data_IF_714369646959
#
_entry.id   IF_714369646959
#
_cell.length_a   1.000
_cell.length_b   1.000
_cell.length_c   1.000
_cell.angle_alpha   90.00
_cell.angle_beta   90.00
_cell.angle_gamma   90.00
#
_symmetry.space_group_name_H-M   'P 1'
#
loop_
_entity.id
_entity.type
_entity.pdbx_description
1 polymer ?
#
# COMPACT_ATOMS: atom_id res chain seq x y z
N UNK A 1 -33.17 17.46 2.89
CA UNK A 1 -33.32 16.75 4.48
C UNK A 1 -32.14 15.23 4.39
N UNK A 2 -30.64 15.58 4.30
CA UNK A 2 -29.18 14.92 4.70
C UNK A 2 -30.08 13.62 5.24
N UNK A 3 -30.33 12.32 4.71
CA UNK A 3 -30.17 10.80 5.26
C UNK A 3 -28.16 10.66 5.77
N UNK A 4 -27.85 11.10 6.57
CA UNK A 4 -26.73 10.50 7.36
C UNK A 4 -27.55 9.64 7.55
N UNK A 5 -26.86 8.31 6.88
CA UNK A 5 -26.60 6.76 7.37
C UNK A 5 -25.43 6.44 8.45
N UNK A 6 -25.70 7.16 9.03
CA UNK A 6 -24.86 6.87 10.29
C UNK A 6 -25.37 5.12 10.72
N UNK A 7 -24.85 4.07 10.08
CA UNK A 7 -24.98 2.89 10.65
C UNK A 7 -24.15 2.98 11.70
N UNK A 8 -24.81 2.15 13.05
CA UNK A 8 -23.52 2.07 14.03
C UNK A 8 -22.59 1.59 13.74
N UNK A 9 -21.81 2.54 14.37
CA UNK A 9 -20.33 2.29 13.52
C UNK A 9 -19.49 1.85 14.97
N UNK A 10 -19.98 0.33 15.70
CA UNK A 10 -19.67 -0.40 16.38
C UNK A 10 -18.98 -1.64 15.83
N UNK A 11 -19.09 -2.72 14.76
CA UNK A 11 -18.86 -3.39 14.11
C UNK A 11 -17.47 -3.41 13.14
N UNK A 12 -16.79 -4.27 13.35
CA UNK A 12 -15.71 -4.64 12.12
C UNK A 12 -16.92 -4.59 11.18
N UNK A 13 -16.93 -4.11 10.13
CA UNK A 13 -16.65 -4.58 8.74
C UNK A 13 -16.18 -5.16 8.05
N UNK A 14 -16.65 -6.23 7.22
CA UNK A 14 -15.83 -6.88 6.57
C UNK A 14 -15.51 -6.39 4.66
N UNK A 15 -14.61 -6.59 4.31
CA UNK A 15 -14.41 -6.29 2.30
C UNK A 15 -16.13 -5.98 2.11
N UNK A 16 -16.95 -7.06 1.82
CA UNK A 16 -18.07 -7.39 1.54
C UNK A 16 -19.04 -6.42 1.82
N UNK A 17 -18.95 -6.76 3.18
CA UNK A 17 -20.10 -5.36 3.92
C UNK A 17 -19.74 -3.71 3.20
N UNK A 18 -18.25 -3.61 3.36
CA UNK A 18 -17.98 -2.33 2.74
C UNK A 18 -18.34 -2.33 1.30
N UNK A 19 -18.50 -3.31 0.50
CA UNK A 19 -19.30 -2.86 -0.89
C UNK A 19 -20.31 -2.73 -1.22
N UNK A 20 -21.10 -3.28 -0.02
CA UNK A 20 -22.32 -3.25 -0.07
C UNK A 20 -22.96 -2.21 0.25
N UNK A 21 -22.40 -1.18 1.26
CA UNK A 21 -22.30 0.13 1.38
C UNK A 21 -22.02 1.21 0.30
N UNK A 22 -21.68 1.12 -0.51
CA UNK A 22 -21.02 1.82 -1.61
C UNK A 22 -22.04 1.95 -2.88
N UNK A 23 -22.75 3.28 -2.18
CA UNK A 23 -23.87 3.29 -3.52
C UNK A 23 -23.57 3.61 -4.73
N UNK A 24 -23.61 3.90 -5.71
CA UNK A 24 -23.16 4.54 -7.18
C UNK A 24 -22.30 5.84 -7.13
N UNK A 25 -21.13 5.56 -7.84
CA UNK A 25 -20.45 5.98 -7.66
C UNK A 25 -20.45 7.78 -7.16
N UNK A 26 -21.04 8.06 -7.96
CA UNK A 26 -21.55 9.81 -8.23
C UNK A 26 -22.89 10.21 -7.20
N UNK A 27 -22.72 9.24 -5.89
CA UNK A 27 -23.42 9.70 -4.42
C UNK A 27 -22.95 9.03 -3.10
N UNK A 28 -21.96 8.86 -3.41
CA UNK A 28 -20.71 8.72 -2.16
C UNK A 28 -20.41 10.10 -1.09
N UNK A 29 -20.75 9.79 -0.32
CA UNK A 29 -20.94 10.88 0.72
C UNK A 29 -19.50 10.21 1.18
N UNK A 30 -19.18 11.24 2.43
CA UNK A 30 -18.20 10.94 3.32
C UNK A 30 -18.34 9.46 4.33
N UNK A 31 -17.89 8.47 3.90
CA UNK A 31 -18.04 7.34 4.63
C UNK A 31 -16.34 7.06 5.65
N UNK A 32 -17.52 6.52 6.65
CA UNK A 32 -16.44 6.21 7.98
C UNK A 32 -16.36 4.40 8.44
N UNK A 33 -15.95 3.57 8.15
CA UNK A 33 -16.19 2.47 8.16
C UNK A 33 -14.67 2.31 9.21
N UNK A 34 -15.04 0.67 9.89
CA UNK A 34 -13.87 0.15 10.89
C UNK A 34 -13.52 -1.02 10.49
N UNK A 35 -12.06 -1.65 11.27
CA UNK A 35 -11.77 -3.31 10.23
C UNK A 35 -10.59 -3.37 11.57
N UNK A 36 -10.74 -4.66 12.10
CA UNK A 36 -9.72 -5.17 13.01
C UNK A 36 -8.16 -4.97 12.11
N UNK A 37 -8.24 -5.67 10.92
CA UNK A 37 -7.22 -6.00 10.55
C UNK A 37 -6.49 -4.97 9.25
N UNK A 38 -4.78 -5.26 9.52
CA UNK A 38 -4.27 -3.96 8.39
C UNK A 38 -4.68 -4.62 6.85
N UNK A 39 -4.45 -5.11 6.79
CA UNK A 39 -4.91 -6.08 5.54
C UNK A 39 -6.35 -5.97 4.80
N UNK A 40 -7.26 -5.84 5.65
CA UNK A 40 -8.63 -5.58 5.05
C UNK A 40 -8.61 -4.00 4.89
N UNK A 41 -8.45 -3.57 5.76
CA UNK A 41 -7.76 -2.16 5.84
C UNK A 41 -7.72 -1.05 4.65
N UNK A 42 -6.53 -2.05 3.90
CA UNK A 42 -5.63 -2.02 2.80
C UNK A 42 -6.71 -2.42 1.22
N UNK A 43 -7.26 -3.66 1.71
CA UNK A 43 -7.95 -4.32 0.43
C UNK A 43 -9.31 -2.98 0.40
N UNK A 44 -10.01 -2.21 1.55
CA UNK A 44 -11.18 -1.28 1.86
C UNK A 44 -10.52 -0.07 0.45
N UNK A 45 -9.59 -0.01 0.91
CA UNK A 45 -8.70 1.34 0.67
C UNK A 45 -8.36 1.07 -1.54
N UNK A 46 -8.11 -0.08 -1.64
CA UNK A 46 -8.02 -0.39 -3.01
C UNK A 46 -9.49 -0.52 -3.73
N UNK A 47 -10.28 -0.96 -2.80
CA UNK A 47 -11.62 -1.21 -3.79
C UNK A 47 -12.12 0.12 -3.69
N UNK A 48 -11.96 1.21 -3.07
CA UNK A 48 -12.20 2.42 -3.45
C UNK A 48 -11.58 3.49 -4.61
N UNK A 49 -10.30 2.97 -4.19
CA UNK A 49 -9.50 3.59 -5.14
C UNK A 49 -10.02 3.24 -6.59
N UNK A 50 -10.42 1.62 -6.70
CA UNK A 50 -10.71 0.63 -7.85
C UNK A 50 -12.34 1.38 -8.24
N UNK A 51 -13.23 1.95 -7.43
CA UNK A 51 -14.10 2.27 -7.77
C UNK A 51 -15.06 3.93 -8.05
N UNK A 52 -13.84 4.88 -7.33
CA UNK A 52 -13.98 5.89 -7.52
C UNK A 52 -12.83 6.67 -8.49
N UNK A 53 -12.05 5.37 -9.38
CA UNK A 53 -11.29 5.72 -10.19
C UNK A 53 -10.16 6.88 -10.04
N UNK A 54 -10.00 6.67 -8.44
CA UNK A 54 -8.81 7.02 -7.57
C UNK A 54 -7.57 6.91 -7.47
N UNK A 55 -6.47 7.39 -7.25
CA UNK A 55 -5.24 6.87 -6.36
C UNK A 55 -4.68 7.74 -5.09
N UNK A 56 -4.52 6.97 -4.30
CA UNK A 56 -4.16 7.69 -2.90
C UNK A 56 -2.70 7.10 -2.82
N UNK A 57 -1.80 8.46 -1.95
CA UNK A 57 -0.07 8.65 -1.85
C UNK A 57 -0.20 8.54 -0.41
N UNK A 58 0.59 7.66 -0.06
CA UNK A 58 0.70 8.12 1.52
C UNK A 58 1.63 9.37 2.08
N UNK A 59 0.78 10.48 2.65
CA UNK A 59 1.41 11.45 2.83
C UNK A 59 2.18 11.41 4.20
N UNK A 60 1.41 10.94 5.36
CA UNK A 60 2.14 10.81 6.91
C UNK A 60 1.46 9.48 7.20
N UNK A 61 2.28 9.17 8.03
CA UNK A 61 1.76 7.88 9.33
C UNK A 61 2.65 8.90 10.42
N UNK A 62 1.91 8.25 11.13
CA UNK A 62 2.17 9.12 12.50
C UNK A 62 2.23 7.82 13.53
N UNK A 63 2.93 7.73 14.72
CA UNK A 63 3.00 6.67 15.72
C UNK A 63 3.37 5.35 14.77
N UNK A 64 3.30 4.31 15.35
CA UNK A 64 3.61 2.99 14.85
C UNK A 64 2.65 2.31 14.27
N UNK A 65 1.86 2.95 13.30
CA UNK A 65 0.23 2.13 12.39
C UNK A 65 0.84 0.97 12.09
N UNK A 66 0.45 0.08 12.49
CA UNK A 66 0.30 -1.57 11.78
C UNK A 66 1.79 -2.23 11.76
N UNK A 67 2.57 -1.34 12.59
CA UNK A 67 4.15 -1.67 12.49
C UNK A 67 4.58 -2.28 14.04
N UNK A 68 4.06 -2.70 14.50
CA UNK A 68 3.91 -3.67 16.02
C UNK A 68 4.84 -3.44 16.83
N UNK A 69 5.19 -1.85 16.96
CA UNK A 69 5.84 -1.66 17.84
C UNK A 69 5.56 -0.27 19.00
N UNK A 70 5.61 -1.05 20.31
CA UNK A 70 6.17 0.18 21.16
C UNK A 70 5.38 1.58 22.01
N UNK A 71 4.31 2.11 21.05
CA UNK A 71 4.17 3.25 20.62
C UNK A 71 2.47 3.67 21.51
N UNK A 72 2.34 2.85 22.53
CA UNK A 72 0.94 2.93 23.42
C UNK A 72 1.87 3.62 24.68
N UNK A 73 2.77 3.46 25.52
CA UNK A 73 2.94 3.38 26.70
C UNK A 73 2.78 4.91 27.30
N UNK A 74 2.83 5.91 26.26
CA UNK A 74 2.26 7.61 26.43
C UNK A 74 0.91 8.03 25.54
N UNK A 75 0.73 6.96 25.26
CA UNK A 75 -0.87 7.51 24.58
C UNK A 75 -2.09 7.89 25.72
N UNK A 76 -2.46 8.93 25.13
CA UNK A 76 -3.59 9.59 26.38
C UNK A 76 -4.68 8.75 26.16
N UNK A 77 -5.45 8.05 27.50
CA UNK A 77 -7.41 7.88 26.96
C UNK A 77 -7.68 8.84 27.13
N UNK A 78 -8.73 8.25 26.12
CA UNK A 78 -9.51 9.01 25.50
C UNK A 78 -10.93 8.42 25.93
N UNK A 79 -12.28 8.83 25.49
CA UNK A 79 -14.03 8.80 25.58
C UNK A 79 -14.91 8.59 24.30
N UNK A 80 -13.92 10.43 23.89
CA UNK A 80 -13.90 10.68 22.61
C UNK A 80 -12.90 11.16 21.50
N UNK A 81 -13.08 10.98 20.01
CA UNK A 81 -12.13 12.26 19.70
C UNK A 81 -12.74 12.90 18.59
N UNK A 82 -12.52 13.92 18.69
CA UNK A 82 -12.58 14.82 17.41
C UNK A 82 -11.39 15.60 17.14
N UNK A 83 -11.01 15.32 16.03
CA UNK A 83 -10.11 16.14 14.95
C UNK A 83 -9.49 15.56 14.26
N UNK A 84 -9.20 16.68 13.17
CA UNK A 84 -8.99 16.32 11.58
C UNK A 84 -10.42 15.94 10.58
N UNK A 85 -11.99 16.87 10.76
CA UNK A 85 -12.67 16.11 10.58
C UNK A 85 -12.91 14.96 10.53
N UNK A 86 -12.78 14.42 12.16
CA UNK A 86 -12.70 12.57 12.48
C UNK A 86 -13.33 12.52 13.30
N UNK A 87 -15.01 11.92 13.95
CA UNK A 87 -14.93 11.88 14.99
C UNK A 87 -15.50 10.42 15.59
N UNK A 88 -14.84 10.47 16.66
CA UNK A 88 -15.69 8.86 17.82
C UNK A 88 -16.30 9.76 18.59
N UNK A 89 -17.25 9.17 18.55
CA UNK A 89 -18.56 9.24 19.21
C UNK A 89 -17.68 8.51 20.82
N UNK A 90 -18.30 9.60 22.00
CA UNK A 90 -18.72 8.93 23.01
C UNK A 90 -19.57 7.42 23.40
N UNK A 91 -18.87 6.32 23.81
CA UNK A 91 -19.92 4.98 23.45
C UNK A 91 -19.36 4.56 25.08
N UNK A 92 -18.81 5.10 25.84
CA UNK A 92 -18.12 4.80 27.26
C UNK A 92 -17.00 4.09 27.26
N UNK A 93 -16.52 3.63 26.27
CA UNK A 93 -15.32 2.98 26.32
C UNK A 93 -14.16 3.48 25.99
N UNK A 94 -13.36 3.21 26.99
CA UNK A 94 -11.86 4.05 26.56
C UNK A 94 -10.78 3.37 25.67
N UNK A 95 -10.37 4.59 24.91
CA UNK A 95 -9.29 4.13 23.74
C UNK A 95 -8.25 4.89 24.25
N UNK A 96 -7.14 4.65 23.14
CA UNK A 96 -6.06 5.10 22.76
C UNK A 96 -5.92 4.55 21.43
N UNK A 97 -5.60 6.01 21.08
CA UNK A 97 -4.98 6.21 19.74
C UNK A 97 -3.55 5.73 19.62
N UNK A 98 -3.21 4.36 18.65
CA UNK A 98 -1.76 3.80 18.53
C UNK A 98 -0.96 4.74 17.09
N UNK A 99 -1.61 5.02 16.38
CA UNK A 99 -0.88 5.10 15.02
C UNK A 99 -2.22 5.62 14.52
N UNK A 100 -1.86 6.94 13.00
CA UNK A 100 -2.59 7.74 12.63
C UNK A 100 -1.55 7.74 11.06
N UNK A 101 -2.00 7.24 10.25
CA UNK A 101 -1.83 7.14 8.44
C UNK A 101 -2.91 8.25 7.59
N UNK A 102 -2.42 9.10 6.99
CA UNK A 102 -2.64 9.95 6.12
C UNK A 102 -2.68 9.71 4.74
N UNK A 103 -3.34 9.51 3.70
CA UNK A 103 -3.12 9.48 2.14
C UNK A 103 -3.81 10.46 1.91
N UNK A 104 -3.07 11.00 0.52
CA UNK A 104 -3.46 12.02 -0.14
C UNK A 104 -3.71 11.76 -1.80
N UNK A 105 -5.04 12.33 -2.20
CA UNK A 105 -4.81 11.91 -3.58
C UNK A 105 -3.80 12.25 -4.13
N UNK A 106 -3.65 11.52 -5.31
CA UNK A 106 -2.39 11.43 -6.38
C UNK A 106 -2.01 12.40 -6.85
N UNK A 107 -3.47 13.76 -7.39
CA UNK A 107 -3.61 14.66 -7.96
C UNK A 107 -3.73 16.18 -6.86
N UNK A 108 -3.37 15.40 -5.70
CA UNK A 108 -3.37 16.53 -4.61
C UNK A 108 -2.58 17.72 -4.22
N UNK A 109 -1.74 18.72 -3.50
CA UNK A 109 -1.00 19.22 -3.56
C UNK A 109 0.37 19.11 -4.05
N UNK A 110 1.02 19.61 -4.52
CA UNK A 110 2.66 19.48 -5.10
C UNK A 110 3.73 20.37 -3.71
N UNK A 111 3.61 19.19 -2.44
CA UNK A 111 4.75 19.41 -1.53
C UNK A 111 5.85 19.88 -2.19
N UNK A 112 6.78 19.38 -2.86
CA UNK A 112 8.13 19.46 -3.68
C UNK A 112 7.99 20.64 -4.64
N UNK A 113 6.82 21.14 -4.85
CA UNK A 113 6.99 22.06 -5.72
C UNK A 113 8.44 23.52 -5.98
N UNK A 114 8.39 23.64 -4.39
CA UNK A 114 9.73 24.61 -4.40
C UNK A 114 10.94 23.88 -4.67
N UNK A 115 11.07 22.77 -4.06
CA UNK A 115 12.02 21.53 -4.68
C UNK A 115 12.48 21.07 -6.09
N UNK A 116 11.23 21.70 -6.58
CA UNK A 116 11.23 21.10 -8.05
C UNK A 116 11.99 22.31 -8.83
N UNK A 117 11.11 23.87 -8.27
CA UNK A 117 11.30 24.68 -9.15
C UNK A 117 13.11 24.89 -9.06
N UNK A 118 13.81 24.80 -7.80
CA UNK A 118 15.20 25.25 -7.24
C UNK A 118 16.07 24.12 -8.16
N UNK A 119 15.46 23.36 -8.29
CA UNK A 119 16.29 22.30 -9.61
C UNK A 119 16.64 22.45 -11.04
N UNK A 120 15.26 22.71 -11.45
CA UNK A 120 14.86 23.59 -12.90
C UNK A 120 16.24 24.55 -13.47
N UNK A 121 15.77 25.76 -12.22
CA UNK A 121 16.72 26.56 -12.69
C UNK A 121 18.39 26.56 -11.76
N UNK A 122 18.87 25.01 -11.53
CA UNK A 122 20.39 24.96 -11.26
C UNK A 122 20.60 23.96 -12.47
N UNK A 123 19.83 23.69 -13.37
CA UNK A 123 20.12 22.41 -15.43
C UNK A 123 19.55 23.24 -15.85
N UNK A 124 19.96 24.60 -15.53
CA UNK A 124 19.63 25.52 -17.36
C UNK A 124 20.76 25.42 -18.17
N UNK A 125 22.10 25.03 -17.71
CA UNK A 125 23.17 24.52 -18.80
C UNK A 125 23.59 23.39 -19.55
N UNK A 126 22.41 22.38 -19.45
CA UNK A 126 22.57 21.14 -20.76
C UNK A 126 21.51 20.99 -21.13
N UNK A 127 21.62 20.91 -22.84
CA UNK A 127 20.55 20.62 -23.45
C UNK A 127 19.74 19.31 -23.55
N UNK A 128 19.19 18.83 -22.39
CA UNK A 128 18.21 17.43 -22.84
C UNK A 128 16.92 17.47 -23.32
N UNK A 129 16.74 16.63 -24.28
CA UNK A 129 15.55 16.49 -25.24
C UNK A 129 14.29 16.65 -24.38
N UNK A 130 13.80 17.54 -23.88
CA UNK A 130 12.54 17.95 -22.77
C UNK A 130 11.32 16.91 -23.53
N UNK A 131 10.93 15.81 -23.11
CA UNK A 131 9.92 16.09 -23.82
C UNK A 131 8.95 16.88 -23.78
N UNK A 132 7.97 16.63 -24.88
CA UNK A 132 6.44 18.04 -24.80
C UNK A 132 5.58 16.95 -24.14
N UNK A 133 6.02 17.77 -22.21
CA UNK A 133 4.60 17.26 -21.35
C UNK A 133 3.30 18.72 -22.02
N UNK A 134 1.98 17.77 -22.11
CA UNK A 134 1.09 18.84 -22.13
C UNK A 134 0.73 19.58 -20.80
N UNK A 135 1.51 18.51 -19.98
CA UNK A 135 1.54 19.83 -18.18
C UNK A 135 2.91 18.95 -17.84
N UNK A 136 3.22 20.58 -16.83
CA UNK A 136 4.14 20.25 -16.22
C UNK A 136 4.51 18.82 -14.65
N UNK A 137 2.96 19.07 -14.45
CA UNK A 137 2.83 17.88 -13.39
C UNK A 137 1.55 17.46 -13.47
N UNK A 138 1.42 16.21 -12.40
CA UNK A 138 0.18 15.13 -12.39
C UNK A 138 -0.39 16.32 -11.12
N UNK A 139 0.07 16.72 -10.60
CA UNK A 139 -0.85 17.36 -9.15
C UNK A 139 -1.73 19.04 -9.77
N UNK A 140 -3.17 19.08 -9.22
CA UNK A 140 -3.60 19.68 -9.70
C UNK A 140 -4.64 20.17 -8.01
N UNK A 141 -3.79 20.24 -7.31
CA UNK A 141 -4.27 20.67 -5.79
C UNK A 141 -5.56 20.13 -5.13
N UNK A 142 -6.36 18.95 -5.52
CA UNK A 142 -7.16 18.46 -4.91
C UNK A 142 -7.05 17.92 -3.27
N UNK A 143 -7.92 18.34 -2.45
CA UNK A 143 -7.64 18.18 -1.19
C UNK A 143 -8.43 17.07 -0.42
N UNK A 144 -8.94 16.01 -1.10
CA UNK A 144 -9.16 14.58 -1.03
C UNK A 144 -8.43 13.86 -0.10
N UNK A 145 -9.11 13.48 0.87
CA UNK A 145 -7.74 12.31 1.74
C UNK A 145 -8.65 11.43 2.88
N UNK A 146 -7.71 10.63 2.34
CA UNK A 146 -8.03 9.06 3.24
C UNK A 146 -7.35 8.86 4.73
N UNK A 147 -8.26 8.90 6.27
CA UNK A 147 -7.65 8.83 6.95
C UNK A 147 -7.99 7.37 7.93
N UNK A 148 -6.92 6.87 7.67
CA UNK A 148 -6.59 5.59 8.90
C UNK A 148 -6.61 6.23 10.19
N UNK A 149 -6.99 5.72 10.84
CA UNK A 149 -7.12 5.85 12.82
C UNK A 149 -6.66 4.05 13.41
N UNK A 150 -5.62 3.79 14.23
CA UNK A 150 -5.54 3.00 14.83
C UNK A 150 -5.77 3.08 16.23
N UNK A 151 -6.98 2.71 16.57
CA UNK A 151 -7.19 2.30 18.08
C UNK A 151 -7.26 1.16 18.59
N UNK A 152 -6.65 0.90 20.23
CA UNK A 152 -7.08 -0.06 21.14
C UNK A 152 -7.87 0.13 22.18
N UNK A 153 -9.23 -0.39 21.77
CA UNK A 153 -10.39 -0.43 23.19
C UNK A 153 -10.52 -1.09 24.25
N UNK A 154 -10.85 -0.61 25.40
CA UNK A 154 -10.58 -1.61 26.59
C UNK A 154 -11.87 -1.68 27.49
N UNK A 155 -12.80 -2.44 26.07
CA UNK A 155 -14.44 -2.68 26.50
C UNK A 155 -14.57 -3.38 28.30
N UNK A 156 -13.52 -3.90 28.95
CA UNK A 156 -13.49 -3.89 29.78
C UNK A 156 -13.18 -3.52 30.93
N UNK A 157 -13.36 -1.93 30.62
CA UNK A 157 -13.56 -0.50 31.43
C UNK A 157 -14.18 0.40 30.71
N UNK A 158 -15.32 0.12 30.54
CA UNK A 158 -16.35 0.67 29.68
C UNK A 158 -17.08 1.76 30.77
N UNK A 159 -17.15 2.88 30.83
CA UNK A 159 -17.71 3.56 31.92
C UNK A 159 -19.27 4.12 31.22
N UNK A 160 -20.23 4.22 31.85
CA UNK A 160 -21.89 4.70 31.14
C UNK A 160 -21.53 6.40 31.18
N UNK A 161 -21.90 7.25 30.17
CA UNK A 161 -22.15 8.84 30.90
C UNK A 161 -23.50 8.94 31.79
N UNK A 162 -24.07 7.52 31.56
CA UNK A 162 -25.37 7.63 32.59
C UNK A 162 -24.83 7.60 34.33
N UNK A 163 -23.88 6.63 34.76
CA UNK A 163 -23.56 6.14 35.98
C UNK A 163 -23.79 7.80 37.17
N UNK A 164 -24.22 7.86 37.59
CA UNK A 164 -23.35 8.17 38.92
C UNK A 164 -21.75 8.37 39.68
N UNK A 165 -21.12 9.72 39.17
CA UNK A 165 -19.67 9.66 38.91
C UNK A 165 -19.17 9.23 38.40
N UNK A 166 -19.33 9.28 36.84
CA UNK A 166 -19.18 9.00 35.87
C UNK A 166 -17.36 9.87 35.75
N UNK A 167 -17.42 10.75 35.71
CA UNK A 167 -16.49 11.59 35.44
C UNK A 167 -15.22 10.69 36.45
N UNK A 168 -15.30 10.83 38.25
CA UNK A 168 -14.61 10.03 38.65
C UNK A 168 -14.24 8.64 37.90
N UNK A 169 -15.00 8.06 38.29
CA UNK A 169 -15.24 6.68 37.32
C UNK A 169 -14.14 6.53 36.48
N UNK A 170 -14.53 7.50 35.11
CA UNK A 170 -13.56 7.28 34.05
C UNK A 170 -12.00 8.32 34.72
N UNK A 171 -11.67 8.77 35.76
CA UNK A 171 -10.39 8.95 36.11
C UNK A 171 -9.91 7.95 36.65
N UNK A 172 -10.44 6.86 37.59
CA UNK A 172 -9.41 5.70 37.90
C UNK A 172 -9.59 4.45 36.51
N UNK A 173 -10.44 4.55 35.74
CA UNK A 173 -10.26 3.83 34.44
C UNK A 173 -9.26 4.31 33.89
N UNK A 174 -8.93 5.59 33.78
CA UNK A 174 -7.66 6.14 32.72
C UNK A 174 -6.40 5.81 33.65
N UNK A 175 -6.34 5.92 34.91
CA UNK A 175 -5.35 5.42 35.84
C UNK A 175 -4.76 4.27 35.73
N UNK A 176 -5.99 2.85 36.06
CA UNK A 176 -5.98 1.48 35.67
C UNK A 176 -5.18 1.39 34.41
N UNK A 177 -5.71 1.77 33.17
CA UNK A 177 -5.17 1.45 31.60
C UNK A 177 -3.66 2.02 31.42
N UNK A 178 -3.35 3.82 32.55
CA UNK A 178 -1.85 3.71 32.47
C UNK A 178 -0.99 2.88 33.72
N UNK A 179 -1.53 2.45 34.46
CA UNK A 179 -0.88 1.69 35.08
C UNK A 179 -0.82 0.11 34.66
N UNK A 180 -1.28 -0.57 34.10
CA UNK A 180 -1.41 -1.31 33.48
C UNK A 180 -1.36 -1.87 32.11
N UNK A 181 -1.28 -1.23 31.31
CA UNK A 181 -1.25 -0.93 29.85
C UNK A 181 -0.81 -1.83 29.05
N UNK A 182 0.27 -2.64 29.83
CA UNK A 182 0.86 -3.52 29.09
C UNK A 182 0.16 -5.07 28.81
N UNK A 183 -0.36 -5.47 30.27
CA UNK A 183 -1.27 -6.03 30.65
C UNK A 183 -2.61 -6.47 29.91
N UNK A 184 -2.99 -5.17 29.92
CA UNK A 184 -4.16 -4.79 29.56
C UNK A 184 -4.12 -4.22 27.37
N UNK A 185 -3.40 -4.44 27.27
CA UNK A 185 -3.16 -4.58 25.80
C UNK A 185 -3.71 -5.81 25.15
N UNK A 186 -3.50 -7.08 25.96
CA UNK A 186 -3.64 -8.39 25.21
C UNK A 186 -5.40 -8.38 25.67
N UNK A 187 -5.94 -8.04 26.18
CA UNK A 187 -7.19 -7.76 26.62
C UNK A 187 -8.10 -6.44 25.61
N UNK A 188 -7.18 -6.02 25.23
CA UNK A 188 -7.44 -4.71 24.32
C UNK A 188 -8.22 -5.54 22.61
N UNK A 189 -9.15 -4.71 22.39
CA UNK A 189 -9.98 -4.80 21.19
C UNK A 189 -8.97 -3.43 20.22
N UNK A 190 -7.79 -4.14 19.47
CA UNK A 190 -7.32 -3.05 18.32
C UNK A 190 -8.62 -3.23 16.95
N UNK A 191 -8.69 -1.74 16.72
CA UNK A 191 -9.83 -1.48 15.59
C UNK A 191 -9.08 -0.25 14.41
N UNK A 192 -9.11 -0.15 13.56
CA UNK A 192 -8.77 0.50 12.29
C UNK A 192 -10.13 1.30 11.70
N UNK A 193 -10.21 2.61 12.51
CA UNK A 193 -11.14 3.43 11.44
C UNK A 193 -10.79 3.87 10.17
N UNK A 194 -11.34 4.11 9.30
CA UNK A 194 -11.31 4.38 7.41
C UNK A 194 -12.20 5.28 7.27
N UNK A 195 -11.76 6.84 7.60
CA UNK A 195 -12.41 7.86 6.37
C UNK A 195 -11.84 7.81 4.87
N UNK A 196 -13.30 7.89 4.51
CA UNK A 196 -13.29 8.06 2.87
C UNK A 196 -13.81 9.21 2.71
N UNK A 197 -13.37 10.25 1.71
CA UNK A 197 -13.94 11.37 1.46
C UNK A 197 -14.81 11.30 0.17
N UNK A 198 -16.06 11.81 0.19
CA UNK A 198 -16.74 12.14 -0.48
C UNK A 198 -16.21 12.38 -1.89
N UNK A 199 -17.25 11.79 -3.21
CA UNK A 199 -16.59 12.49 -4.68
C UNK A 199 -16.74 13.60 -4.67
N UNK A 200 -17.34 14.62 -4.16
CA UNK A 200 -17.51 15.96 -4.31
C UNK A 200 -15.94 16.71 -3.20
N UNK A 201 -15.90 15.79 -2.37
CA UNK A 201 -14.31 16.24 -1.66
C UNK A 201 -12.82 16.43 -2.85
N UNK A 202 -13.33 15.48 -3.81
CA UNK A 202 -12.32 15.63 -5.07
C UNK A 202 -12.52 16.82 -5.65
N UNK A 203 -11.38 17.98 -5.49
CA UNK A 203 -11.44 19.21 -6.14
C UNK A 203 -10.55 19.48 -7.51
N UNK A 204 -10.82 20.28 -8.19
CA UNK A 204 -10.25 20.45 -9.86
C UNK A 204 -9.71 19.21 -10.18
N UNK A 205 -10.16 18.00 -10.34
CA UNK A 205 -10.40 16.86 -10.99
C UNK A 205 -11.46 15.86 -10.92
N UNK A 206 -11.92 15.25 -11.92
CA UNK A 206 -13.17 14.21 -12.01
C UNK A 206 -12.85 12.90 -11.30
N UNK A 207 -13.51 12.32 -11.07
CA UNK A 207 -13.78 10.84 -10.19
C UNK A 207 -14.75 10.11 -11.58
N UNK A 208 -14.48 8.91 -10.77
CA UNK A 208 -15.09 7.73 -11.77
C UNK A 208 -14.59 7.59 -13.34
N UNK A 209 -15.72 7.36 -13.99
CA UNK A 209 -15.84 7.18 -15.41
C UNK A 209 -14.99 8.68 -16.39
N UNK A 210 -15.60 9.52 -15.95
CA UNK A 210 -14.90 11.01 -16.37
C UNK A 210 -13.61 10.63 -15.92
N UNK A 211 -12.98 10.16 -15.15
CA UNK A 211 -11.39 10.53 -14.36
C UNK A 211 -10.35 9.46 -15.62
N UNK A 212 -10.98 8.96 -16.48
CA UNK A 212 -9.95 7.56 -17.59
C UNK A 212 -8.87 8.12 -17.79
N UNK A 213 -8.29 9.72 -18.60
CA UNK A 213 -7.22 9.68 -18.82
C UNK A 213 -5.87 9.18 -18.47
N UNK A 214 -5.25 8.16 -17.31
CA UNK A 214 -4.06 8.08 -16.66
C UNK A 214 -4.17 7.07 -15.41
N UNK A 215 -5.18 5.82 -15.63
CA UNK A 215 -4.93 4.71 -14.71
C UNK A 215 -3.87 3.81 -14.88
N UNK A 216 -3.14 3.48 -13.52
CA UNK A 216 -1.63 2.80 -14.24
C UNK A 216 -2.82 1.28 -14.43
N UNK A 217 -2.14 0.45 -14.65
CA UNK A 217 -2.84 -0.98 -14.95
C UNK A 217 -2.64 -1.53 -14.00
N UNK A 218 -3.82 -2.49 -13.72
CA UNK A 218 -3.96 -3.30 -12.21
C UNK A 218 -2.64 -4.82 -12.09
N UNK A 219 -2.16 -4.76 -11.17
CA UNK A 219 -1.11 -5.34 -10.89
C UNK A 219 -1.36 -6.77 -11.28
N UNK A 220 -2.41 -7.24 -11.17
CA UNK A 220 -3.35 -8.66 -11.53
C UNK A 220 -2.68 -8.99 -13.06
N UNK A 221 -3.22 -7.82 -13.69
CA UNK A 221 -3.49 -7.61 -15.42
C UNK A 221 -1.67 -8.04 -15.65
N UNK A 222 -0.85 -7.40 -15.04
CA UNK A 222 0.16 -6.93 -15.41
C UNK A 222 1.19 -8.44 -15.17
N UNK A 223 1.13 -8.86 -14.00
CA UNK A 223 1.36 -10.21 -13.40
C UNK A 223 0.83 -10.64 -14.79
N UNK A 224 -0.38 -11.35 -15.02
CA UNK A 224 -0.88 -12.56 -16.10
C UNK A 224 -0.29 -11.89 -17.40
N UNK A 225 0.04 -10.76 -17.99
CA UNK A 225 1.03 -10.30 -19.18
C UNK A 225 2.36 -10.97 -19.01
N UNK A 226 2.86 -10.75 -17.70
CA UNK A 226 4.18 -11.95 -17.44
C UNK A 226 4.05 -13.36 -17.36
N UNK A 227 3.53 -14.12 -16.74
CA UNK A 227 3.14 -15.50 -16.56
C UNK A 227 2.64 -15.53 -18.15
N UNK A 228 1.88 -15.04 -19.25
CA UNK A 228 1.86 -15.93 -20.39
C UNK A 228 2.81 -15.56 -21.31
N UNK A 229 3.81 -14.35 -21.38
CA UNK A 229 4.98 -14.46 -21.90
C UNK A 229 5.94 -15.18 -21.26
N UNK A 230 6.35 -15.96 -20.10
CA UNK A 230 7.19 -16.59 -19.69
C UNK A 230 6.26 -18.14 -20.43
N UNK A 231 5.45 -18.47 -20.07
CA UNK A 231 4.72 -19.66 -20.49
C UNK A 231 5.26 -19.74 -22.07
N UNK A 232 4.72 -18.67 -23.16
CA UNK A 232 5.10 -18.65 -24.61
C UNK A 232 5.67 -17.90 -24.60
N UNK A 233 7.11 -17.15 -24.86
CA UNK A 233 7.84 -16.21 -25.26
C UNK A 233 7.81 -15.19 -26.81
N UNK A 234 6.78 -15.76 -27.45
CA UNK A 234 6.52 -15.33 -29.09
C UNK A 234 5.25 -14.61 -28.83
N UNK A 235 4.48 -15.26 -27.94
CA UNK A 235 2.73 -14.72 -28.04
C UNK A 235 2.82 -13.23 -28.58
N UNK A 236 2.05 -12.66 -29.70
CA UNK A 236 1.97 -11.45 -29.98
C UNK A 236 0.54 -10.72 -28.97
N UNK A 237 0.81 -9.36 -29.14
CA UNK A 237 0.33 -8.52 -28.41
C UNK A 237 -1.17 -8.63 -28.61
N UNK A 238 -1.59 -9.20 -29.47
CA UNK A 238 -2.99 -9.49 -29.53
C UNK A 238 -3.49 -10.74 -28.95
N UNK A 239 -2.61 -11.97 -29.06
CA UNK A 239 -2.80 -12.88 -28.65
C UNK A 239 -3.20 -13.19 -27.11
N UNK A 240 -2.18 -11.70 -26.22
CA UNK A 240 -2.60 -11.46 -24.74
C UNK A 240 -3.26 -10.96 -24.66
N UNK A 241 -3.92 -9.83 -25.38
CA UNK A 241 -5.24 -9.28 -25.03
C UNK A 241 -6.54 -10.45 -25.10
N UNK A 242 -6.19 -10.71 -26.11
CA UNK A 242 -7.60 -12.13 -25.69
C UNK A 242 -7.32 -13.01 -24.83
N UNK A 243 -6.28 -13.15 -24.42
CA UNK A 243 -6.26 -13.97 -23.26
C UNK A 243 -6.33 -12.96 -21.89
N UNK A 244 -6.46 -11.69 -22.17
CA UNK A 244 -6.46 -10.65 -21.13
C UNK A 244 -7.79 -10.51 -20.62
N UNK A 245 -8.79 -10.67 -21.89
CA UNK A 245 -10.24 -10.19 -22.40
C UNK A 245 -11.06 -11.29 -21.62
N UNK A 246 -10.65 -12.53 -21.64
CA UNK A 246 -11.07 -13.69 -21.00
C UNK A 246 -10.61 -13.53 -19.42
N UNK A 247 -9.72 -13.32 -19.01
CA UNK A 247 -9.37 -13.61 -17.35
C UNK A 247 -9.73 -11.99 -16.83
N UNK A 248 -10.05 -11.19 -17.32
CA UNK A 248 -11.00 -10.38 -16.41
C UNK A 248 -12.55 -10.06 -16.39
N UNK A 249 -13.06 -11.43 -17.11
CA UNK A 249 -14.13 -11.44 -17.37
C UNK A 249 -14.32 -12.50 -16.39
N UNK A 250 -13.52 -13.38 -15.62
CA UNK A 250 -13.17 -13.96 -14.61
C UNK A 250 -13.47 -13.50 -13.00
N UNK A 251 -12.68 -12.22 -13.28
CA UNK A 251 -12.24 -11.74 -12.21
C UNK A 251 -13.38 -10.34 -11.63
N UNK A 252 -13.85 -9.69 -12.56
CA UNK A 252 -14.63 -8.56 -12.57
C UNK A 252 -15.43 -8.14 -13.73
N UNK A 253 -16.66 -7.88 -13.04
CA UNK A 253 -18.18 -7.15 -13.83
C UNK A 253 -18.23 -5.94 -14.33
N UNK A 254 -17.30 -5.34 -13.92
CA UNK A 254 -16.94 -3.97 -14.26
C UNK A 254 -16.49 -3.03 -15.68
N UNK A 255 -16.44 -2.31 -16.59
CA UNK A 255 -15.70 -2.00 -17.75
C UNK A 255 -14.63 -0.74 -16.90
N UNK A 256 -14.00 -1.11 -16.13
CA UNK A 256 -13.34 -0.57 -15.68
C UNK A 256 -11.71 -0.09 -16.27
N UNK A 257 -11.02 0.64 -16.93
CA UNK A 257 -10.05 0.96 -18.35
C UNK A 257 -8.75 0.27 -17.18
N UNK A 258 -8.69 0.30 -16.25
CA UNK A 258 -7.46 -0.16 -15.12
C UNK A 258 -7.41 -1.76 -15.49
N UNK A 259 -8.54 -2.56 -15.98
CA UNK A 259 -8.53 -3.82 -15.79
C UNK A 259 -8.10 -4.18 -17.63
N UNK A 260 -8.89 -3.01 -18.34
CA UNK A 260 -9.03 -3.13 -20.15
C UNK A 260 -7.67 -2.77 -20.71
N UNK A 261 -6.54 -2.95 -20.40
CA UNK A 261 -5.20 -2.33 -21.25
C UNK A 261 -5.35 -2.14 -22.40
N UNK A 262 -4.75 -0.76 -22.97
CA UNK A 262 -4.75 -0.49 -24.41
C UNK A 262 -3.86 -1.48 -25.50
N UNK A 263 -4.12 -1.91 -26.33
CA UNK A 263 -2.92 -2.51 -27.29
C UNK A 263 -1.72 -2.25 -27.15
N UNK A 264 -1.49 -0.33 -26.83
CA UNK A 264 0.00 -0.01 -27.06
C UNK A 264 0.50 -0.40 -25.68
N UNK A 265 -0.22 -0.52 -24.48
CA UNK A 265 0.02 -0.81 -23.05
C UNK A 265 0.64 -2.29 -23.04
N UNK A 266 0.00 -3.15 -23.67
CA UNK A 266 0.12 -4.69 -23.65
C UNK A 266 2.04 -4.74 -24.02
N UNK A 267 2.22 -4.23 -25.67
CA UNK A 267 3.12 -4.08 -26.37
C UNK A 267 4.22 -3.66 -24.91
N UNK A 268 4.14 -2.31 -24.90
CA UNK A 268 5.40 -2.17 -23.62
C UNK A 268 5.82 -2.82 -22.72
N UNK A 269 4.52 -3.88 -22.00
CA UNK A 269 4.65 -4.63 -20.49
C UNK A 269 5.05 -6.04 -21.66
N UNK A 270 4.91 -6.29 -22.44
CA UNK A 270 5.17 -7.30 -23.33
C UNK A 270 7.01 -7.37 -23.61
N UNK A 271 7.57 -6.14 -23.93
CA UNK A 271 8.73 -5.56 -24.39
C UNK A 271 9.62 -5.60 -22.68
N UNK A 272 9.00 -5.27 -21.99
CA UNK A 272 9.36 -5.28 -20.10
C UNK A 272 9.43 -6.59 -19.93
N UNK A 273 8.61 -7.43 -19.68
CA UNK A 273 8.54 -8.93 -19.99
C UNK A 273 10.21 -9.66 -20.42
N UNK A 274 9.98 -9.48 -22.17
CA UNK A 274 11.03 -10.12 -22.71
C UNK A 274 12.45 -9.52 -22.25
N UNK A 275 12.78 -8.19 -22.30
CA UNK A 275 13.66 -7.57 -21.67
C UNK A 275 14.33 -8.11 -20.19
N UNK A 276 13.71 -8.40 -19.27
CA UNK A 276 13.55 -8.97 -17.96
C UNK A 276 14.39 -10.22 -17.88
N UNK A 277 13.61 -11.43 -19.19
CA UNK A 277 14.07 -12.58 -19.53
C UNK A 277 15.63 -12.20 -19.83
N UNK A 278 15.64 -11.71 -21.05
CA UNK A 278 17.00 -11.23 -21.55
C UNK A 278 18.12 -11.27 -20.12
N UNK A 279 17.74 -9.99 -19.46
CA UNK A 279 18.70 -9.87 -18.55
C UNK A 279 19.03 -10.89 -16.99
N UNK A 280 17.57 -11.83 -16.86
CA UNK A 280 17.67 -13.05 -16.18
C UNK A 280 18.26 -13.91 -16.69
N UNK A 281 18.94 -13.95 -18.31
CA UNK A 281 20.04 -15.02 -18.78
C UNK A 281 21.50 -14.26 -18.68
N UNK A 282 21.54 -13.48 -18.54
CA UNK A 282 22.92 -12.55 -18.65
C UNK A 282 23.67 -12.70 -17.64
N UNK A 283 22.78 -12.50 -15.90
CA UNK A 283 22.97 -12.72 -15.21
C UNK A 283 22.98 -14.26 -14.43
N UNK A 284 22.50 -15.80 -15.31
CA UNK A 284 22.78 -16.88 -14.86
C UNK A 284 24.21 -17.11 -15.96
N UNK A 285 24.47 -16.67 -16.87
CA UNK A 285 25.28 -17.36 -18.06
C UNK A 285 26.50 -16.78 -16.84
N UNK A 286 26.75 -15.27 -15.89
CA UNK A 286 27.67 -14.73 -15.73
C UNK A 286 28.12 -15.25 -14.25
N UNK A 287 26.85 -16.25 -13.27
CA UNK A 287 27.08 -16.67 -12.73
C UNK A 287 27.58 -18.13 -12.25
N UNK A 288 26.92 -18.65 -13.50
CA UNK A 288 27.81 -20.19 -13.98
C UNK A 288 29.54 -20.20 -14.54
N UNK A 289 29.55 -19.04 -15.77
CA UNK A 289 31.20 -18.48 -15.35
C UNK A 289 31.57 -18.55 -14.88
N UNK A 290 31.28 -17.70 -13.44
CA UNK A 290 32.40 -17.71 -12.00
C UNK A 290 32.48 -19.06 -11.51
N UNK A 291 31.49 -19.76 -11.10
CA UNK A 291 31.09 -21.24 -10.86
C UNK A 291 32.47 -22.12 -11.42
N UNK A 292 32.59 -22.03 -12.59
CA UNK A 292 32.84 -22.98 -13.63
C UNK A 292 34.58 -22.76 -13.33
N UNK A 293 34.99 -20.92 -13.31
CA UNK A 293 36.48 -20.78 -13.14
C UNK A 293 37.01 -20.92 -11.50
N UNK A 294 35.68 -20.96 -10.23
CA UNK A 294 36.24 -21.21 -9.56
C UNK A 294 36.32 -22.79 -9.09
N UNK A 295 36.02 -23.90 -9.89
CA UNK A 295 35.90 -25.66 -10.00
C UNK A 295 37.57 -25.54 -10.82
N UNK A 296 37.43 -24.95 -11.66
CA UNK A 296 39.05 -25.00 -12.43
C UNK A 296 40.38 -24.70 -11.53
N UNK A 297 39.96 -23.36 -10.62
CA UNK A 297 40.85 -22.81 -9.32
C UNK A 297 41.38 -24.09 -8.62
N UNK A 298 40.20 -24.74 -8.02
CA UNK A 298 40.11 -26.16 -7.60
C UNK A 298 40.74 -26.73 -7.49
N UNK A 299 40.64 -27.45 -9.19
CA UNK A 299 41.08 -28.73 -9.43
C UNK A 299 42.88 -28.55 -9.67
N UNK A 300 42.75 -27.03 -10.22
CA UNK A 300 44.60 -26.48 -10.02
C UNK A 300 45.87 -26.91 -8.72
N UNK A 301 44.81 -26.39 -7.95
CA UNK A 301 44.87 -26.74 -6.58
C UNK A 301 45.70 -27.69 -5.52
N UNK A 302 44.50 -28.46 -6.23
CA UNK A 302 44.46 -29.75 -5.99
C UNK A 302 45.58 -30.85 -6.62
N UNK A 303 45.88 -30.28 -7.87
CA UNK A 303 47.01 -30.99 -8.73
C UNK A 303 48.25 -30.34 -8.17
N UNK A 304 48.14 -29.48 -7.27
CA UNK A 304 49.33 -28.54 -7.07
C UNK A 304 49.90 -29.81 -5.84
N UNK A 305 48.99 -30.14 -5.20
CA UNK A 305 48.99 -30.25 -3.74
C UNK A 305 49.63 -32.05 -4.22
N UNK A 306 49.21 -32.87 -4.73
CA UNK A 306 49.48 -33.90 -5.61
C UNK A 306 50.83 -33.95 -5.93
N UNK A 307 51.57 -32.93 -6.93
CA UNK A 307 52.78 -32.29 -7.41
C UNK A 307 53.83 -32.25 -5.96
N UNK A 308 53.55 -31.69 -4.90
CA UNK A 308 54.53 -31.37 -4.14
C UNK A 308 54.39 -32.22 -2.77
N UNK A 309 53.08 -33.16 -2.85
CA UNK A 309 53.21 -34.04 -1.75
C UNK A 309 54.19 -35.42 -2.25
N UNK A 310 54.30 -35.88 -3.92
CA UNK A 310 55.19 -36.33 -4.53
C UNK A 310 56.93 -36.27 -4.14
N UNK A 311 57.17 -35.31 -4.31
CA UNK A 311 57.99 -34.39 -4.18
C UNK A 311 58.84 -34.50 -3.08
N UNK A 312 57.76 -34.54 -2.03
CA UNK A 312 58.45 -34.31 0.07
C UNK A 312 58.26 -36.32 0.18
N UNK A 313 57.64 -37.09 -0.47
CA UNK A 313 58.30 -38.41 -0.21
C UNK A 313 59.20 -38.61 -0.90
N UNK A 314 59.60 -38.27 -2.07
CA UNK A 314 61.04 -38.61 -2.53
C UNK A 314 62.28 -38.46 -2.08
N UNK A 315 61.91 -37.36 -1.54
CA UNK A 315 63.10 -36.58 -0.36
C UNK A 315 63.58 -37.10 0.74
N UNK A 316 62.12 -37.79 1.43
CA UNK A 316 62.21 -38.85 2.50
C UNK A 316 62.32 -40.46 2.24
N UNK A 317 62.67 -40.96 1.10
CA UNK A 317 63.52 -42.22 0.92
C UNK A 317 64.93 -42.05 0.22
N UNK A 318 65.71 -40.61 0.52
CA UNK A 318 66.81 -40.88 0.39
C UNK A 318 67.95 -40.58 1.59
N UNK A 319 67.14 -40.81 2.74
CA UNK A 319 68.17 -40.82 3.87
C UNK A 319 68.40 -42.27 4.78
#
# INVERSE_FOLDING_TARGET
>A
MALNLALNAFSPCTVEDFLQLMPNISSIEELIVSTETKEEAEKMRQEYEILTNTKFVVRRTIGTFCSGGKSIINAKVRWKYDAFGFEIKDDGIPFVIVGKKMLECQNGIDHDFQRKSNRRQEKSDTPQKKRKLTRDSKKLNCTAQIKMIEVMRFPHIAVSCEERGFVAKRATAACSINAHRTSLSEAAVKLIYISFPAASGHWFHDVGINAEILQPIDKRIVKRIYELIEDDPKLSAKDVKGHLEKYVQEIQRNDNSRFHPTHKDVENHIYLARKKQKLSTVDYDYVTELGLKQLETQQQIAAYQIEHDKTEVSTMTEN
#
